data_IF_330022874043
#
_entry.id   IF_330022874043
#
_cell.length_a   1.000
_cell.length_b   1.000
_cell.length_c   1.000
_cell.angle_alpha   90.00
_cell.angle_beta   90.00
_cell.angle_gamma   90.00
#
_symmetry.space_group_name_H-M   'P 1'
#
loop_
_entity.id
_entity.type
_entity.pdbx_description
1 polymer ?
#
# COMPACT_ATOMS: atom_id res chain seq x y z
N UNK A 1 -3.87 2.55 -4.09
CA UNK A 1 -3.99 1.31 -3.85
C UNK A 1 -4.88 1.07 -3.12
N UNK A 2 -6.19 0.35 -3.48
CA UNK A 2 -7.41 0.20 -3.00
C UNK A 2 -7.35 -0.84 -1.76
N UNK A 3 -8.43 -0.65 -0.59
CA UNK A 3 -8.28 -1.20 0.76
C UNK A 3 -9.86 -1.34 1.03
N UNK A 4 -10.15 -2.88 1.36
CA UNK A 4 -11.00 -3.65 1.76
C UNK A 4 -11.22 -3.58 3.86
N UNK A 5 -11.35 -2.15 4.01
CA UNK A 5 -11.72 -2.54 5.98
C UNK A 5 -12.31 -1.74 5.89
N UNK A 6 -13.48 -1.46 7.49
CA UNK A 6 -14.06 -0.76 7.72
C UNK A 6 -13.43 -0.74 9.34
N UNK A 7 -13.23 0.57 9.78
CA UNK A 7 -12.59 0.54 11.30
C UNK A 7 -14.07 1.23 12.17
N UNK A 8 -14.56 0.20 12.95
CA UNK A 8 -15.62 0.71 13.96
C UNK A 8 -14.99 1.08 15.20
N UNK A 9 -14.51 0.21 15.88
CA UNK A 9 -13.74 0.27 17.22
C UNK A 9 -12.02 -0.40 17.34
N UNK A 10 -11.24 0.78 17.23
CA UNK A 10 -10.04 1.15 17.03
C UNK A 10 -9.21 0.13 18.13
N UNK A 11 -10.26 -0.29 18.79
CA UNK A 11 -9.32 -1.04 19.92
C UNK A 11 -9.06 -2.75 19.88
N UNK A 12 -10.11 -3.21 18.75
CA UNK A 12 -10.21 -4.52 18.07
C UNK A 12 -8.93 -5.08 16.92
N UNK A 13 -8.99 -5.45 16.73
CA UNK A 13 -8.16 -6.33 15.71
C UNK A 13 -8.77 -6.60 14.26
N UNK A 14 -8.48 -6.04 13.24
CA UNK A 14 -9.27 -5.99 12.00
C UNK A 14 -7.66 -6.55 10.73
N UNK A 15 -8.82 -7.57 10.26
CA UNK A 15 -8.52 -7.49 8.85
C UNK A 15 -8.59 -6.41 7.70
N UNK A 16 -7.02 -6.20 7.57
CA UNK A 16 -7.21 -4.76 6.03
C UNK A 16 -6.32 -5.67 4.89
N UNK A 17 -7.24 -5.82 3.72
CA UNK A 17 -6.80 -5.88 2.34
C UNK A 17 -6.49 -5.01 1.40
N UNK A 18 -5.57 -4.44 0.77
CA UNK A 18 -4.65 -3.74 0.07
C UNK A 18 -4.66 -4.56 -1.23
N UNK A 19 -5.45 -3.76 -2.73
CA UNK A 19 -4.96 -4.17 -3.53
C UNK A 19 -4.38 -3.19 -4.77
N UNK A 20 -3.43 -3.41 -5.24
CA UNK A 20 -3.07 -2.51 -6.27
C UNK A 20 -4.05 -2.43 -7.08
N UNK A 21 -3.99 -1.31 -8.20
CA UNK A 21 -5.19 -0.86 -9.16
C UNK A 21 -5.43 -1.46 -10.31
N UNK A 22 -6.11 -2.52 -10.55
CA UNK A 22 -5.95 -3.65 -11.72
C UNK A 22 -5.31 -4.84 -11.27
N UNK A 23 -4.74 -4.75 -10.33
CA UNK A 23 -3.81 -6.52 -10.39
C UNK A 23 -2.74 -6.14 -10.59
N UNK A 24 -2.03 -4.57 -11.00
CA UNK A 24 -0.61 -4.82 -11.48
C UNK A 24 0.15 -4.83 -10.78
N UNK A 25 1.31 -6.21 -11.09
CA UNK A 25 2.40 -7.00 -10.25
C UNK A 25 3.63 -5.91 -9.39
N UNK A 26 3.65 -4.94 -8.53
CA UNK A 26 4.25 -4.34 -8.05
C UNK A 26 4.99 -4.76 -7.22
N UNK A 27 4.53 -5.32 -6.25
CA UNK A 27 6.00 -6.48 -5.24
C UNK A 27 5.95 -7.86 -5.58
N UNK A 28 6.09 -8.17 -7.17
CA UNK A 28 6.95 -9.15 -7.75
C UNK A 28 8.50 -8.75 -7.35
N UNK A 29 8.75 -8.06 -7.19
CA UNK A 29 10.31 -7.74 -6.73
C UNK A 29 10.60 -7.62 -5.48
N UNK A 30 11.32 -8.17 -4.77
CA UNK A 30 11.46 -7.59 -3.46
C UNK A 30 11.58 -6.47 -2.68
N UNK A 31 12.78 -5.84 -3.99
CA UNK A 31 13.06 -4.31 -3.37
C UNK A 31 11.89 -3.53 -3.60
N UNK A 32 10.67 -3.55 -4.12
CA UNK A 32 9.14 -2.94 -3.90
C UNK A 32 8.91 -3.50 -2.94
N UNK A 33 8.56 -5.09 -2.46
CA UNK A 33 7.86 -5.34 -1.16
C UNK A 33 9.03 -4.76 -0.18
N UNK A 34 10.32 -4.41 -0.51
CA UNK A 34 10.82 -3.92 0.85
C UNK A 34 10.48 -2.52 1.54
N UNK A 35 9.68 -2.23 0.33
CA UNK A 35 9.18 -0.25 0.58
C UNK A 35 7.96 -0.59 1.67
N UNK A 36 7.02 -1.32 1.74
CA UNK A 36 6.15 -1.69 2.36
C UNK A 36 6.25 -2.08 3.69
N UNK A 37 6.82 -3.56 3.73
CA UNK A 37 7.74 -3.63 5.14
C UNK A 37 8.18 -2.40 6.06
N UNK A 38 8.66 -1.89 5.09
CA UNK A 38 9.42 -0.68 6.05
C UNK A 38 8.91 0.41 6.34
N UNK A 39 7.60 0.57 5.62
CA UNK A 39 6.29 1.61 6.07
C UNK A 39 5.56 0.59 7.22
N UNK A 40 5.34 -0.75 7.36
CA UNK A 40 4.61 -1.69 8.54
C UNK A 40 5.53 -1.17 9.83
N UNK A 41 7.14 -1.39 9.61
CA UNK A 41 7.83 -1.26 10.86
C UNK A 41 8.11 0.52 11.24
N UNK A 42 7.61 1.06 10.10
CA UNK A 42 7.63 2.60 10.71
C UNK A 42 6.48 2.99 11.58
N UNK A 43 5.88 2.62 11.39
CA UNK A 43 4.36 2.96 11.86
C UNK A 43 4.29 2.14 13.15
N UNK A 44 4.94 0.52 13.65
CA UNK A 44 5.18 0.01 14.78
C UNK A 44 5.84 0.61 15.55
N UNK A 45 7.11 1.10 15.12
CA UNK A 45 7.83 2.38 16.04
C UNK A 45 7.19 3.32 16.55
N UNK A 46 6.77 4.39 15.57
CA UNK A 46 6.40 5.63 15.53
C UNK A 46 4.48 5.95 15.78
N UNK A 47 3.75 4.88 15.24
CA UNK A 47 2.64 5.10 15.35
C UNK A 47 1.70 4.28 16.36
N UNK A 48 2.45 3.23 17.28
CA UNK A 48 1.91 2.31 18.01
C UNK A 48 1.17 0.92 17.25
N UNK A 49 1.21 0.97 15.88
CA UNK A 49 0.72 0.20 15.11
C UNK A 49 1.09 -1.76 16.02
N UNK A 50 0.14 -2.37 15.58
CA UNK A 50 0.58 -4.14 16.45
C UNK A 50 0.08 -4.80 14.67
N UNK A 51 0.97 -5.58 14.59
CA UNK A 51 0.58 -6.72 13.36
C UNK A 51 0.72 -7.72 13.39
N UNK A 52 0.02 -8.28 13.66
CA UNK A 52 -0.22 -9.64 14.57
C UNK A 52 -0.10 -10.75 13.33
N UNK A 53 -0.11 -10.66 12.15
CA UNK A 53 0.34 -11.34 11.22
C UNK A 53 0.19 -10.35 9.65
N UNK A 54 1.10 -10.89 8.61
CA UNK A 54 0.91 -10.34 7.04
C UNK A 54 1.64 -11.16 5.99
N UNK A 55 0.25 -10.98 4.82
CA UNK A 55 0.89 -11.61 3.39
C UNK A 55 0.94 -10.97 2.56
N UNK A 56 2.07 -11.05 1.92
CA UNK A 56 2.41 -9.84 0.61
C UNK A 56 2.62 -10.66 -0.70
N UNK A 57 1.57 -10.95 -1.86
CA UNK A 57 1.45 -11.10 -2.77
C UNK A 57 2.02 -10.22 -3.89
N UNK A 58 2.35 -10.63 -5.24
CA UNK A 58 2.40 -9.49 -5.88
C UNK A 58 1.94 -8.61 -6.62
N UNK A 59 0.40 -8.44 -6.03
CA UNK A 59 -0.22 -7.37 -6.46
C UNK A 59 -0.91 -6.78 -5.11
N UNK A 60 -0.70 -7.75 -3.86
CA UNK A 60 -1.63 -6.94 -2.99
C UNK A 60 -1.33 -7.87 -1.67
N UNK A 61 -1.61 -7.33 -0.12
CA UNK A 61 -1.77 -7.42 0.78
C UNK A 61 -2.59 -7.71 1.76
N UNK A 62 -2.52 -8.79 2.39
CA UNK A 62 -3.18 -9.08 3.70
C UNK A 62 -2.72 -8.94 4.97
N UNK A 63 -3.43 -8.37 6.22
CA UNK A 63 -2.73 -8.14 7.19
C UNK A 63 -3.52 -7.97 8.47
N UNK A 64 -3.23 -8.78 9.38
CA UNK A 64 -4.21 -8.24 11.01
C UNK A 64 -3.48 -7.21 11.68
N UNK A 65 -4.50 -6.37 11.94
CA UNK A 65 -3.46 -5.09 12.24
C UNK A 65 -4.67 -5.10 13.70
N UNK A 66 -4.12 -3.92 15.30
CA UNK A 66 -4.65 -3.17 15.86
C UNK A 66 -4.02 -1.80 15.98
N UNK A 67 -4.52 -1.07 17.02
CA UNK A 67 -3.56 0.58 17.39
C UNK A 67 -4.65 1.17 17.25
N UNK A 68 -4.11 2.36 18.06
CA UNK A 68 -5.63 3.45 18.30
C UNK A 68 -5.14 4.52 16.47
N UNK A 69 -6.03 4.70 16.55
CA UNK A 69 -6.27 5.49 15.20
C UNK A 69 -6.08 4.91 14.15
N UNK A 70 -6.55 3.73 14.01
CA UNK A 70 -5.79 2.64 13.02
C UNK A 70 -6.34 3.00 11.49
N UNK A 71 -7.45 3.99 11.29
CA UNK A 71 -7.96 4.38 9.85
C UNK A 71 -6.82 5.37 9.41
N UNK A 72 -6.13 6.28 10.52
CA UNK A 72 -5.47 7.39 9.91
C UNK A 72 -3.92 6.89 10.33
N UNK A 73 -3.52 5.63 10.71
CA UNK A 73 -2.55 5.45 10.62
C UNK A 73 -2.23 4.47 9.26
N UNK A 74 -3.17 3.78 8.66
CA UNK A 74 -3.44 2.96 7.79
C UNK A 74 -3.35 4.07 5.93
N UNK A 75 -3.72 5.02 6.14
CA UNK A 75 -4.17 5.73 4.87
C UNK A 75 -2.34 6.40 4.82
N UNK A 76 -1.59 7.09 5.93
CA UNK A 76 -0.19 7.10 5.23
C UNK A 76 0.70 6.37 4.74
N UNK A 77 0.36 4.64 5.06
CA UNK A 77 1.07 3.79 4.89
C UNK A 77 0.53 3.27 3.78
N UNK A 78 -0.48 3.46 3.13
CA UNK A 78 -0.91 3.23 1.49
C UNK A 78 -0.11 4.47 0.41
N UNK A 79 -0.41 5.85 1.13
CA UNK A 79 0.45 7.06 0.55
C UNK A 79 1.70 7.05 0.18
N UNK A 80 2.31 6.76 1.60
CA UNK A 80 3.92 6.43 1.02
C UNK A 80 4.54 5.48 0.48
N UNK A 81 3.71 4.31 0.49
CA UNK A 81 3.82 2.93 -0.42
C UNK A 81 4.21 3.50 -1.74
N UNK A 82 2.99 4.26 -1.94
CA UNK A 82 2.17 4.28 -3.55
C UNK A 82 3.49 4.92 -4.38
N UNK A 83 3.74 6.06 -3.25
CA UNK A 83 4.49 6.69 -4.16
C UNK A 83 5.83 6.80 -4.13
N UNK A 84 6.24 5.96 -2.92
CA UNK A 84 7.54 5.30 -3.05
C UNK A 84 8.00 4.37 -4.34
N UNK A 85 7.07 3.60 -4.12
CA UNK A 85 6.86 2.14 -5.15
C UNK A 85 7.16 3.15 -6.90
N UNK A 86 6.40 4.41 -6.94
CA UNK A 86 6.37 4.79 -8.03
C UNK A 86 7.79 5.82 -8.55
N UNK A 87 8.23 6.48 -7.41
CA UNK A 87 9.72 6.77 -7.80
C UNK A 87 10.82 5.56 -8.24
N UNK A 88 10.61 5.14 -6.99
CA UNK A 88 11.30 3.47 -7.51
C UNK A 88 11.45 2.83 -9.09
N UNK A 89 9.91 2.59 -9.64
CA UNK A 89 9.88 2.33 -10.53
C UNK A 89 10.63 3.44 -11.90
N UNK A 90 10.33 4.63 -11.57
CA UNK A 90 10.84 5.96 -12.60
C UNK A 90 12.48 5.35 -11.97
N UNK A 91 12.90 5.04 -11.23
CA UNK A 91 14.41 4.90 -10.80
C UNK A 91 15.05 3.96 -11.23
N UNK A 92 14.32 2.84 -11.45
CA UNK A 92 14.48 1.36 -12.47
C UNK A 92 13.77 1.48 -13.93
N UNK A 93 13.79 2.31 -14.47
CA UNK A 93 12.94 2.64 -15.96
C UNK A 93 11.83 0.91 -16.12
N UNK A 94 11.19 1.07 -15.44
CA UNK A 94 9.56 0.21 -15.27
C UNK A 94 8.91 0.86 -16.07
N UNK A 95 9.21 1.17 -17.45
CA UNK A 95 7.83 1.92 -18.27
C UNK A 95 7.06 1.01 -18.22
N UNK A 96 6.54 -0.27 -18.36
CA UNK A 96 5.54 -0.63 -18.55
C UNK A 96 4.75 -1.04 -17.75
N UNK A 97 5.53 -0.43 -16.65
CA UNK A 97 4.48 -0.67 -15.32
C UNK A 97 4.40 0.82 -14.72
N UNK A 98 4.68 1.54 -15.38
CA UNK A 98 4.31 3.26 -15.00
C UNK A 98 3.06 3.07 -15.88
N UNK A 99 3.46 2.75 -17.33
CA UNK A 99 2.19 3.28 -18.32
C UNK A 99 1.06 2.76 -17.93
N UNK A 100 1.08 1.56 -17.52
CA UNK A 100 -0.09 0.92 -16.73
C UNK A 100 -0.81 1.58 -16.00
N UNK A 101 -0.33 2.26 -14.86
CA UNK A 101 -0.58 2.91 -13.63
C UNK A 101 -1.08 3.95 -14.14
N UNK A 102 -0.30 4.67 -15.34
CA UNK A 102 -0.71 6.11 -15.53
C UNK A 102 -2.05 5.78 -16.78
N UNK A 103 -2.15 5.12 -17.40
CA UNK A 103 -3.22 4.44 -18.51
C UNK A 103 -4.66 4.36 -17.64
N UNK A 104 -4.48 3.42 -16.49
CA UNK A 104 -6.14 3.27 -15.27
C UNK A 104 -6.43 4.67 -14.54
N UNK A 105 -5.19 5.50 -14.17
CA UNK A 105 -5.46 6.71 -13.50
C UNK A 105 -6.67 7.64 -14.29
N UNK A 106 -5.99 7.97 -15.79
CA UNK A 106 -6.83 8.76 -16.60
C UNK A 106 -8.19 7.78 -17.04
N UNK A 107 -8.51 6.94 -16.17
CA UNK A 107 -9.82 6.29 -16.36
C UNK A 107 -11.35 6.48 -14.92
N UNK A 108 -10.06 7.15 -13.80
CA UNK A 108 -10.75 6.99 -11.96
C UNK A 108 -10.17 8.41 -11.96
N UNK A 109 -8.88 8.96 -11.99
CA UNK A 109 -8.41 10.33 -11.30
C UNK A 109 -7.69 11.00 -11.92
N UNK A 110 -8.61 12.39 -12.84
CA UNK A 110 -7.60 13.16 -13.56
C UNK A 110 -6.64 14.16 -12.64
N UNK A 111 -6.78 14.08 -11.35
CA UNK A 111 -5.87 15.61 -10.54
C UNK A 111 -4.47 14.02 -10.14
N UNK A 112 -4.38 13.18 -10.19
CA UNK A 112 -2.93 12.15 -9.84
C UNK A 112 -2.31 12.03 -10.69
N UNK A 113 -0.82 12.01 -10.65
CA UNK A 113 0.37 11.51 -12.06
C UNK A 113 -0.16 10.23 -12.35
N UNK A 114 -0.33 9.23 -11.34
CA UNK A 114 -0.21 7.95 -11.14
C UNK A 114 -1.51 7.31 -10.92
N UNK A 115 -1.97 6.33 -10.52
CA UNK A 115 -2.80 5.49 -9.83
C UNK A 115 -2.40 4.38 -9.16
N UNK A 116 -2.31 3.98 -8.14
CA UNK A 116 -1.62 3.07 -7.76
C UNK A 116 -2.69 2.34 -6.47
#
# INVERSE_FOLDING_TARGET
MKSRYRIIDEKQLYSVTSTVQKWIPVFASERYFHILTGSFKYSQREKNLKIYSYVILDNHFHSVLSGNNLSQTIAPIKSYTARSIIDLLKADNKDRLLNQLEYYKLKHKSNCEYQF
#
